data_IF_274968458739
#
_entry.id   IF_274968458739
#
_cell.length_a   1.000
_cell.length_b   1.000
_cell.length_c   1.000
_cell.angle_alpha   90.00
_cell.angle_beta   90.00
_cell.angle_gamma   90.00
#
_symmetry.space_group_name_H-M   'P 1'
#
loop_
_entity.id
_entity.type
_entity.pdbx_description
1 polymer ?
#
# COMPACT_ATOMS: atom_id res chain seq x y z
N UNK A 1 -13.47 1.91 0.55
CA UNK A 1 -13.77 2.15 -0.86
C UNK A 1 -12.71 1.21 -1.84
N UNK A 2 -13.14 1.10 -2.82
CA UNK A 2 -12.22 0.28 -3.86
C UNK A 2 -11.88 1.14 -4.97
N UNK A 3 -10.67 1.04 -5.38
CA UNK A 3 -10.01 2.26 -6.10
C UNK A 3 -9.26 1.73 -6.99
N UNK A 4 -9.59 1.56 -8.24
CA UNK A 4 -8.89 0.73 -9.85
C UNK A 4 -8.40 2.09 -10.30
N UNK A 5 -7.06 2.28 -10.38
CA UNK A 5 -6.13 3.57 -10.94
C UNK A 5 -5.53 2.94 -11.83
N UNK A 6 -5.76 3.14 -13.26
CA UNK A 6 -4.44 2.44 -13.81
C UNK A 6 -3.41 3.52 -14.03
N UNK A 7 -1.98 2.99 -13.73
CA UNK A 7 -1.18 4.19 -13.78
C UNK A 7 -0.39 4.33 -15.71
N UNK A 8 0.16 5.12 -15.79
CA UNK A 8 0.66 5.17 -17.13
C UNK A 8 1.89 5.08 -17.50
N UNK A 9 2.65 4.42 -18.41
CA UNK A 9 3.60 3.85 -18.48
C UNK A 9 5.11 4.98 -18.07
N UNK A 10 6.09 4.40 -17.31
CA UNK A 10 6.81 5.43 -17.15
C UNK A 10 6.91 6.32 -15.94
N UNK A 11 5.83 6.16 -15.47
CA UNK A 11 5.71 7.19 -14.42
C UNK A 11 5.86 7.05 -13.15
N UNK A 12 5.90 7.49 -12.21
CA UNK A 12 6.64 7.29 -10.12
C UNK A 12 5.21 7.91 -9.76
N UNK A 13 4.49 7.19 -9.03
CA UNK A 13 3.48 7.22 -8.51
C UNK A 13 3.52 7.33 -6.89
N UNK A 14 3.67 8.55 -5.96
CA UNK A 14 4.09 8.26 -4.40
C UNK A 14 2.47 8.77 -3.75
N UNK A 15 2.06 7.55 -2.51
CA UNK A 15 0.87 8.25 -2.00
C UNK A 15 0.90 7.79 -0.79
N UNK A 16 0.59 9.03 0.36
CA UNK A 16 0.61 9.03 1.71
C UNK A 16 -0.27 8.90 2.34
N UNK A 17 -1.57 8.04 2.31
CA UNK A 17 -3.04 8.28 3.01
C UNK A 17 -2.71 8.21 4.45
N UNK A 18 -3.66 8.81 5.17
CA UNK A 18 -4.16 8.20 6.65
C UNK A 18 -5.35 8.01 6.30
N UNK A 19 -5.70 6.90 6.69
CA UNK A 19 -6.92 5.94 7.34
C UNK A 19 -7.32 6.25 9.10
N UNK A 20 -8.21 6.41 9.05
CA UNK A 20 -8.80 6.27 10.78
C UNK A 20 -10.21 6.00 10.87
N UNK A 21 -10.36 4.55 11.84
CA UNK A 21 -11.26 4.17 12.51
C UNK A 21 -11.78 3.22 11.24
N UNK A 22 -12.33 1.64 11.93
CA UNK A 22 -12.86 0.97 10.90
C UNK A 22 -13.01 1.36 9.07
N UNK A 23 -11.84 2.03 8.77
CA UNK A 23 -11.52 2.05 7.48
C UNK A 23 -10.83 0.84 6.76
N UNK A 24 -11.34 0.49 5.84
CA UNK A 24 -11.07 -0.57 5.05
C UNK A 24 -11.06 -0.26 3.50
N UNK A 25 -10.28 -0.28 3.08
CA UNK A 25 -9.15 0.08 1.68
C UNK A 25 -8.53 -0.98 1.06
N UNK A 26 -9.31 -1.27 -0.56
CA UNK A 26 -8.74 -1.95 -1.22
C UNK A 26 -8.67 -1.67 -2.46
N UNK A 27 -7.14 -1.93 -2.99
CA UNK A 27 -6.55 -1.45 -3.86
C UNK A 27 -6.14 -2.17 -5.29
N UNK A 28 -6.34 -2.47 -6.39
CA UNK A 28 -5.85 -3.15 -7.50
C UNK A 28 -5.50 -2.39 -8.81
N UNK A 29 -4.50 -1.68 -8.77
CA UNK A 29 -3.98 -1.11 -9.86
C UNK A 29 -2.93 -1.85 -10.79
N UNK A 30 -3.39 -1.96 -12.01
CA UNK A 30 -2.72 -2.15 -13.20
C UNK A 30 -1.25 -1.54 -13.53
N UNK A 31 0.06 -1.81 -13.56
CA UNK A 31 0.99 -1.17 -13.59
C UNK A 31 1.14 -1.63 -15.21
N UNK A 32 2.18 -0.72 -15.81
CA UNK A 32 2.72 -1.14 -17.38
C UNK A 32 4.56 -0.79 -16.78
N UNK A 33 5.18 -1.31 -17.81
CA UNK A 33 6.69 -1.35 -17.89
C UNK A 33 7.71 0.34 -17.71
N UNK A 34 8.48 -0.16 -16.61
CA UNK A 34 8.71 0.91 -15.92
C UNK A 34 8.66 1.70 -15.41
N UNK A 35 6.92 1.37 -14.51
CA UNK A 35 6.80 1.94 -13.57
C UNK A 35 7.23 2.00 -12.02
N UNK A 36 6.87 2.88 -11.40
CA UNK A 36 7.91 2.81 -9.56
C UNK A 36 6.20 3.55 -8.80
N UNK A 37 5.43 2.91 -8.13
CA UNK A 37 4.78 2.67 -6.86
C UNK A 37 5.85 2.71 -5.39
N UNK A 38 5.41 4.13 -4.70
CA UNK A 38 5.13 4.17 -3.68
C UNK A 38 4.58 4.65 -2.43
N UNK A 39 4.28 3.86 -1.52
CA UNK A 39 3.42 4.44 -0.81
C UNK A 39 3.91 4.13 0.77
N UNK A 40 2.88 5.03 1.77
CA UNK A 40 3.42 4.86 3.22
C UNK A 40 2.44 5.38 3.75
N UNK A 41 1.17 4.93 3.75
CA UNK A 41 0.08 4.60 4.60
C UNK A 41 0.42 4.93 6.14
N UNK A 42 -0.31 5.70 6.78
CA UNK A 42 -0.99 5.32 8.25
C UNK A 42 -1.80 5.17 8.21
N UNK A 43 -2.12 3.92 9.38
CA UNK A 43 -3.40 3.28 9.79
C UNK A 43 -3.51 3.75 11.33
N UNK A 44 -4.85 3.78 11.71
CA UNK A 44 -5.02 4.12 12.89
C UNK A 44 -5.96 3.23 13.58
N UNK A 45 -6.14 2.34 14.42
CA UNK A 45 -7.22 1.65 15.11
C UNK A 45 -8.48 0.23 13.85
N UNK A 46 -8.25 -0.41 13.91
CA UNK A 46 -8.96 -1.58 13.54
C UNK A 46 -9.07 -1.71 12.12
N UNK A 47 -7.83 -1.07 11.45
CA UNK A 47 -7.91 -1.10 9.69
C UNK A 47 -7.50 -1.95 8.80
N UNK A 48 -7.88 -1.72 7.92
CA UNK A 48 -7.54 -2.57 6.78
C UNK A 48 -7.05 -2.38 5.63
N UNK A 49 -5.85 -2.37 5.14
CA UNK A 49 -5.21 -2.14 3.65
C UNK A 49 -5.37 -3.23 2.84
N UNK A 50 -6.23 -4.00 1.53
CA UNK A 50 -5.32 -4.74 0.99
C UNK A 50 -5.16 -4.30 -0.80
N UNK A 51 -3.88 -4.70 -0.31
CA UNK A 51 -3.42 -4.56 -2.14
C UNK A 51 -3.04 -5.31 -3.29
N UNK A 52 -3.45 -5.62 -4.31
CA UNK A 52 -2.93 -6.57 -5.45
C UNK A 52 -2.84 -5.80 -6.83
N UNK A 53 -1.72 -5.37 -6.74
CA UNK A 53 -0.92 -4.61 -8.20
C UNK A 53 -0.81 -6.04 -9.04
N UNK A 54 -1.23 -5.41 -10.59
CA UNK A 54 -1.08 -6.64 -11.69
C UNK A 54 0.03 -5.91 -11.98
N UNK A 55 1.11 -6.42 -12.30
CA UNK A 55 2.85 -5.71 -12.86
C UNK A 55 2.91 -6.53 -14.09
N UNK A 56 3.78 -5.55 -14.73
CA UNK A 56 4.43 -6.08 -15.88
C UNK A 56 5.78 -5.47 -16.26
N UNK A 57 6.64 -5.51 -17.02
CA UNK A 57 8.27 -5.80 -16.64
C UNK A 57 9.03 -4.72 -16.58
N UNK A 58 9.60 -4.84 -15.35
CA UNK A 58 10.21 -3.69 -14.92
C UNK A 58 9.81 -2.80 -13.94
N UNK A 59 9.00 -3.13 -13.61
CA UNK A 59 8.55 -2.53 -12.66
C UNK A 59 8.51 -2.64 -11.28
N UNK A 60 8.42 -1.83 -9.79
CA UNK A 60 8.79 -1.99 -8.83
C UNK A 60 7.62 -0.87 -8.01
N UNK A 61 6.98 -1.71 -7.00
CA UNK A 61 5.85 -1.63 -5.70
C UNK A 61 6.86 -1.36 -4.47
N UNK A 62 6.74 -0.09 -3.81
CA UNK A 62 7.25 -0.38 -2.54
C UNK A 62 6.17 -0.01 -1.87
N UNK A 63 5.81 -0.50 -0.77
CA UNK A 63 4.51 0.04 0.75
C UNK A 63 5.59 0.23 2.19
N UNK A 64 5.63 1.10 2.87
CA UNK A 64 5.84 1.30 4.16
C UNK A 64 5.20 1.85 4.97
N UNK A 65 3.91 0.94 5.09
CA UNK A 65 2.98 1.16 6.13
C UNK A 65 3.16 1.65 7.59
N UNK A 66 2.36 2.25 8.28
CA UNK A 66 2.73 3.02 10.05
C UNK A 66 1.56 2.58 10.51
N UNK A 67 1.20 0.87 11.33
CA UNK A 67 0.37 0.45 12.35
C UNK A 67 0.18 0.89 13.34
N UNK A 68 -1.09 1.34 13.96
CA UNK A 68 -1.34 1.55 15.32
C UNK A 68 -2.72 0.76 15.51
N UNK A 69 -2.43 -0.48 16.84
CA UNK A 69 -3.30 -0.95 17.52
C UNK A 69 -4.30 -1.73 16.13
N UNK A 70 -4.77 -3.45 16.35
CA UNK A 70 -5.66 -3.89 15.49
C UNK A 70 -5.70 -3.97 14.22
N UNK A 71 -4.82 -3.52 13.50
CA UNK A 71 -4.03 -2.83 11.78
C UNK A 71 -3.80 -4.02 11.38
N UNK A 72 -4.19 -4.42 10.03
CA UNK A 72 -4.11 -4.94 9.03
C UNK A 72 -3.36 -4.34 7.42
N UNK A 73 -2.40 -4.81 7.04
CA UNK A 73 -1.90 -4.67 5.75
C UNK A 73 -1.43 -5.68 4.83
N UNK A 74 -1.94 -6.22 4.07
CA UNK A 74 -1.95 -7.09 2.85
C UNK A 74 -1.57 -6.81 1.76
N UNK A 75 -0.41 -7.08 0.91
CA UNK A 75 -0.22 -6.90 -0.22
C UNK A 75 0.19 -8.44 -1.20
N UNK A 76 -0.92 -8.62 -2.11
CA UNK A 76 -1.21 -9.99 -3.15
C UNK A 76 -1.01 -9.30 -4.51
N UNK A 77 0.85 -9.41 -5.15
CA UNK A 77 0.66 -8.93 -6.10
C UNK A 77 0.34 -10.01 -7.58
N UNK A 78 0.54 -9.79 -8.77
CA UNK A 78 1.13 -10.71 -9.76
C UNK A 78 1.74 -10.21 -10.20
N UNK A 79 2.91 -11.03 -10.56
CA UNK A 79 4.11 -10.21 -11.47
C UNK A 79 4.91 -11.14 -12.65
N UNK A 80 5.12 -10.42 -13.67
CA UNK A 80 5.94 -11.02 -14.65
C UNK A 80 7.17 -10.50 -15.12
N UNK A 81 8.30 -10.83 -15.03
CA UNK A 81 9.55 -11.19 -15.52
C UNK A 81 10.68 -9.80 -14.76
N UNK A 82 11.50 -9.47 -14.19
CA UNK A 82 12.12 -8.49 -13.67
C UNK A 82 11.59 -7.40 -12.34
N UNK A 83 10.46 -7.93 -12.24
CA UNK A 83 9.69 -6.72 -11.15
C UNK A 83 10.00 -6.84 -9.84
N UNK A 84 9.94 -5.85 -8.74
CA UNK A 84 10.29 -5.51 -7.69
C UNK A 84 9.01 -5.55 -6.56
N UNK A 85 8.36 -6.34 -5.55
CA UNK A 85 7.42 -5.57 -4.73
C UNK A 85 8.34 -6.23 -3.24
N UNK A 86 7.98 -4.88 -1.91
CA UNK A 86 9.00 -4.60 -1.10
C UNK A 86 7.88 -4.01 -0.14
N UNK A 87 7.55 -4.42 0.27
CA UNK A 87 6.83 -3.95 1.83
C UNK A 87 6.84 -4.53 2.94
N UNK A 88 7.65 -2.91 3.83
CA UNK A 88 7.93 -3.26 4.94
C UNK A 88 6.91 -2.26 6.08
N UNK A 89 6.18 -2.74 6.92
CA UNK A 89 5.11 -2.31 7.98
C UNK A 89 6.02 -1.98 9.18
N UNK A 90 5.84 -1.48 9.67
CA UNK A 90 6.21 -0.59 11.05
C UNK A 90 5.08 -0.35 11.91
N UNK A 91 5.43 -1.12 13.23
CA UNK A 91 3.96 -1.13 14.38
C UNK A 91 4.45 -0.61 15.39
N UNK A 92 3.50 0.71 15.57
CA UNK A 92 3.64 1.49 16.63
C UNK A 92 3.01 1.53 17.31
N UNK A 93 2.73 1.03 18.73
CA UNK A 93 2.40 1.09 19.83
C UNK A 93 2.06 2.39 20.88
N UNK A 94 0.78 2.97 20.40
CA UNK A 94 0.63 4.36 20.71
C UNK A 94 0.18 4.30 22.41
N UNK A 95 0.86 4.28 23.21
CA UNK A 95 -0.14 4.59 25.09
C UNK A 95 -0.51 6.00 24.88
N UNK A 96 -1.99 5.78 24.67
CA UNK A 96 -2.63 7.07 24.83
C UNK A 96 -2.60 7.13 26.52
N UNK A 97 -1.66 8.01 26.95
CA UNK A 97 -1.75 8.40 28.59
C UNK A 97 -3.40 9.05 28.41
N UNK A 98 -4.27 9.04 28.72
CA UNK A 98 -5.51 9.93 29.35
C UNK A 98 -5.74 10.05 30.68
N UNK A 99 -5.35 11.19 30.91
CA UNK A 99 -4.85 11.98 32.13
C UNK A 99 -6.63 11.90 32.63
#
# INVERSE_FOLDING_TARGET
MISRQPILKGEIVRSNPILVKEESVQSKPTLEKGEIIRSKPILVKEESVRRKPTMEKGEIVRSKPTLVKGEIVRSKPILVMGEIVRSKPTLVKVEIFTK
#
